data_IF_610495255128
#
_entry.id   IF_610495255128
#
_cell.length_a   1.000
_cell.length_b   1.000
_cell.length_c   1.000
_cell.angle_alpha   90.00
_cell.angle_beta   90.00
_cell.angle_gamma   90.00
#
_symmetry.space_group_name_H-M   'P 1'
#
loop_
_entity.id
_entity.type
_entity.pdbx_description
1 polymer ?
#
# COMPACT_ATOMS: atom_id res chain seq x y z
N UNK A 1 -0.36 11.92 -4.79
CA UNK A 1 -0.49 10.29 -4.72
C UNK A 1 0.33 9.67 -3.77
N UNK A 2 0.43 8.78 -3.24
CA UNK A 2 1.09 7.81 -2.19
C UNK A 2 0.75 6.46 -2.08
N UNK A 3 1.87 5.27 -2.51
CA UNK A 3 1.19 3.78 -2.53
C UNK A 3 2.08 3.16 -1.24
N UNK A 4 1.29 2.12 -1.05
CA UNK A 4 1.84 1.60 0.26
C UNK A 4 2.19 0.08 -0.60
N UNK A 5 3.32 -0.47 -0.28
CA UNK A 5 3.36 -2.10 -0.67
C UNK A 5 3.83 -2.95 0.38
N UNK A 6 3.07 -4.06 0.62
CA UNK A 6 3.25 -5.11 1.49
C UNK A 6 3.20 -6.20 0.20
N UNK A 7 4.81 -7.12 0.87
CA UNK A 7 4.97 -8.05 -0.44
C UNK A 7 5.53 -9.37 0.50
N UNK A 8 4.90 -10.26 -0.53
CA UNK A 8 5.56 -11.36 -0.02
C UNK A 8 6.76 -12.60 -1.05
N UNK A 9 7.06 -13.06 -0.61
CA UNK A 9 8.70 -13.82 -1.51
C UNK A 9 7.79 -15.15 -2.54
N UNK A 10 6.71 -15.75 -2.76
CA UNK A 10 6.51 -16.84 -3.02
C UNK A 10 5.25 -16.57 -4.01
N UNK A 11 5.20 -17.66 -5.35
CA UNK A 11 3.53 -18.03 -5.94
C UNK A 11 2.93 -19.14 -5.38
N UNK A 12 3.32 -20.28 -4.22
CA UNK A 12 2.90 -21.16 -4.18
C UNK A 12 1.81 -21.54 -3.63
N UNK A 13 0.71 -22.09 -3.60
CA UNK A 13 -0.80 -21.99 -3.24
C UNK A 13 -0.80 -21.38 -1.80
N UNK A 14 0.54 -21.62 -0.93
CA UNK A 14 0.49 -21.91 0.55
C UNK A 14 1.40 -20.24 0.62
N UNK A 15 1.81 -19.69 -0.11
CA UNK A 15 2.25 -18.42 -0.06
C UNK A 15 1.33 -16.83 0.23
N UNK A 16 2.04 -16.04 1.08
CA UNK A 16 1.41 -15.10 1.38
C UNK A 16 0.90 -14.43 0.04
N UNK A 17 -0.06 -13.33 -0.05
CA UNK A 17 -0.20 -12.23 -0.93
C UNK A 17 0.64 -11.04 -1.33
N UNK A 18 1.38 -10.55 -2.32
CA UNK A 18 1.26 -9.21 -2.38
C UNK A 18 0.29 -8.14 -2.42
N UNK A 19 -0.07 -7.00 -1.97
CA UNK A 19 -0.56 -5.76 -2.25
C UNK A 19 -0.08 -4.58 -2.50
N UNK A 20 -0.59 -3.81 -3.37
CA UNK A 20 -0.34 -2.50 -3.26
C UNK A 20 -1.28 -1.64 -3.53
N UNK A 21 -1.37 -0.73 -2.78
CA UNK A 21 -2.74 0.68 -2.62
C UNK A 21 -2.32 1.63 -2.90
N UNK A 22 -3.02 2.12 -3.23
CA UNK A 22 -2.39 3.46 -4.06
C UNK A 22 -4.17 4.54 -3.33
N UNK A 23 -3.08 5.31 -2.77
CA UNK A 23 -3.86 6.27 -2.05
C UNK A 23 -3.75 7.99 -2.45
N UNK A 24 -4.86 8.96 -2.33
CA UNK A 24 -4.77 10.06 -3.24
C UNK A 24 -4.99 11.07 -1.31
N UNK A 25 -4.43 11.85 -1.48
CA UNK A 25 -4.46 13.07 -0.63
C UNK A 25 -4.91 14.34 -1.15
N UNK A 26 -5.67 14.90 -0.58
CA UNK A 26 -6.72 15.85 -0.88
C UNK A 26 -7.61 16.98 0.19
N UNK A 27 -8.06 18.04 -0.13
CA UNK A 27 -8.54 18.93 1.21
C UNK A 27 -9.94 18.87 0.29
N UNK A 28 -11.22 18.49 1.35
CA UNK A 28 -12.25 18.56 0.53
C UNK A 28 -12.76 20.09 0.65
N UNK A 29 -12.27 20.65 1.75
CA UNK A 29 -12.88 21.83 1.97
C UNK A 29 -11.44 22.51 1.97
N UNK A 30 -11.79 23.99 1.09
CA UNK A 30 -10.58 25.21 1.19
C UNK A 30 -9.72 25.40 2.61
N UNK A 31 -8.73 25.25 3.23
CA UNK A 31 -7.71 25.61 4.16
C UNK A 31 -8.46 24.42 5.34
N UNK A 32 -9.24 23.32 5.02
CA UNK A 32 -9.71 21.73 6.16
C UNK A 32 -8.18 21.11 6.54
N UNK A 33 -8.05 20.22 6.89
CA UNK A 33 -7.44 18.92 7.56
C UNK A 33 -7.40 18.18 5.97
N UNK A 34 -5.92 17.23 5.53
CA UNK A 34 -5.76 16.47 4.40
C UNK A 34 -7.06 15.84 4.83
N UNK A 35 -7.58 14.63 3.76
CA UNK A 35 -8.33 13.55 3.93
C UNK A 35 -7.62 12.37 2.95
N UNK A 36 -7.30 11.41 3.10
CA UNK A 36 -7.01 10.41 2.03
C UNK A 36 -8.35 9.80 1.41
N UNK A 37 -8.30 9.23 0.29
CA UNK A 37 -8.47 8.24 -0.30
C UNK A 37 -8.37 7.56 -0.52
N UNK A 38 -8.63 5.97 -1.28
CA UNK A 38 -8.33 4.76 -1.71
C UNK A 38 -8.78 4.68 -3.30
N UNK A 39 -7.45 5.18 -4.20
CA UNK A 39 -7.54 5.39 -5.44
C UNK A 39 -7.59 3.86 -6.42
N UNK A 40 -6.87 2.43 -6.38
CA UNK A 40 -6.46 1.54 -6.57
C UNK A 40 -6.37 0.59 -5.42
N UNK A 41 -6.38 -0.65 -5.45
CA UNK A 41 -5.53 -1.89 -4.96
C UNK A 41 -5.51 -2.66 -6.02
N UNK A 42 -3.90 -3.76 -5.71
CA UNK A 42 -3.78 -4.40 -6.40
C UNK A 42 -3.14 -5.52 -5.76
N UNK A 43 -3.78 -6.34 -5.64
CA UNK A 43 -3.28 -7.87 -4.87
C UNK A 43 -2.99 -9.37 -5.59
N UNK A 44 -2.14 -9.86 -5.73
CA UNK A 44 -1.81 -11.39 -6.27
C UNK A 44 -0.46 -12.27 -5.49
N UNK A 45 -0.24 -13.53 -6.09
CA UNK A 45 0.89 -14.05 -5.79
C UNK A 45 2.01 -14.01 -6.58
N UNK A 46 2.60 -13.25 -6.69
CA UNK A 46 3.87 -12.93 -7.71
C UNK A 46 4.97 -13.44 -7.07
N UNK A 47 6.08 -13.90 -8.09
CA UNK A 47 7.57 -14.44 -7.88
C UNK A 47 8.07 -12.78 -8.01
N UNK A 48 9.15 -12.51 -7.33
CA UNK A 48 10.01 -11.13 -7.53
C UNK A 48 10.08 -10.79 -9.14
N UNK A 49 10.60 -11.59 -9.88
CA UNK A 49 10.14 -10.83 -11.51
C UNK A 49 8.46 -10.03 -11.67
N UNK A 50 7.80 -11.05 -11.19
CA UNK A 50 6.29 -10.63 -11.70
C UNK A 50 6.44 -9.28 -10.73
N UNK A 51 6.31 -9.23 -9.34
CA UNK A 51 6.44 -7.98 -8.40
C UNK A 51 6.71 -7.10 -8.83
N UNK A 52 7.84 -6.99 -9.33
CA UNK A 52 8.66 -5.70 -10.32
C UNK A 52 7.70 -5.05 -11.11
N UNK A 53 7.45 -6.43 -12.16
CA UNK A 53 6.81 -6.03 -13.19
C UNK A 53 5.31 -4.69 -12.88
N UNK A 54 4.36 -5.26 -12.33
CA UNK A 54 3.43 -4.86 -11.26
C UNK A 54 3.50 -3.55 -10.62
N UNK A 55 4.48 -3.84 -10.22
CA UNK A 55 5.12 -2.81 -9.03
C UNK A 55 5.52 -1.31 -10.22
N UNK A 56 6.17 -1.73 -11.15
CA UNK A 56 6.76 -0.62 -12.07
C UNK A 56 5.67 0.18 -12.79
N UNK A 57 4.59 -1.20 -13.35
CA UNK A 57 2.88 -0.65 -14.13
C UNK A 57 2.13 0.09 -13.12
N UNK A 58 2.19 -0.26 -11.99
CA UNK A 58 1.55 0.54 -10.99
C UNK A 58 1.99 2.22 -10.82
N UNK A 59 3.45 2.23 -10.37
CA UNK A 59 4.54 3.65 -10.40
C UNK A 59 4.34 4.27 -11.73
N UNK A 60 4.19 3.79 -12.81
CA UNK A 60 4.27 4.56 -13.98
C UNK A 60 2.45 5.22 -14.40
N UNK A 61 1.48 4.07 -14.28
CA UNK A 61 0.63 4.51 -14.01
C UNK A 61 0.24 6.20 -13.60
N UNK A 62 0.14 5.81 -11.89
CA UNK A 62 -0.08 6.96 -11.01
C UNK A 62 0.94 8.05 -10.67
N UNK A 63 2.24 7.51 -10.95
CA UNK A 63 3.50 8.42 -10.95
C UNK A 63 3.43 9.14 -9.12
N UNK A 64 3.25 8.23 -8.21
CA UNK A 64 3.68 8.59 -7.08
C UNK A 64 4.21 9.55 -6.61
N UNK A 65 4.06 10.34 -5.79
CA UNK A 65 5.23 11.35 -4.96
C UNK A 65 6.07 10.54 -3.92
N UNK A 66 5.48 9.49 -3.32
CA UNK A 66 6.15 8.92 -2.31
C UNK A 66 5.64 6.56 -2.53
N UNK A 67 6.49 5.85 -2.90
CA UNK A 67 6.31 4.68 -2.42
C UNK A 67 6.20 4.51 -1.19
N UNK A 68 6.12 3.50 -0.42
CA UNK A 68 6.13 3.29 0.96
C UNK A 68 6.61 1.37 0.68
N UNK A 69 7.56 0.96 1.21
CA UNK A 69 7.56 -0.59 0.99
C UNK A 69 7.93 -1.07 2.60
N UNK A 70 7.31 -1.81 2.82
CA UNK A 70 8.08 -3.27 3.82
C UNK A 70 9.08 -3.33 3.60
N UNK A 71 9.73 -3.85 4.98
CA UNK A 71 11.15 -4.40 4.95
C UNK A 71 11.45 -5.90 5.41
N UNK A 72 10.41 -6.63 4.44
CA UNK A 72 10.33 -7.68 4.82
C UNK A 72 10.36 -8.58 3.16
N UNK A 73 10.49 -10.00 3.11
CA UNK A 73 10.35 -11.01 1.96
C UNK A 73 11.05 -10.56 1.17
N UNK A 74 10.60 -9.79 0.17
CA UNK A 74 10.26 -9.76 -1.61
C UNK A 74 10.62 -8.06 -1.44
N UNK A 75 10.54 -7.25 -0.28
CA UNK A 75 10.23 -6.02 -0.06
C UNK A 75 11.75 -4.86 -0.54
N UNK A 76 12.67 -5.58 0.15
CA UNK A 76 13.85 -4.87 0.34
C UNK A 76 15.05 -5.14 -1.19
N UNK A 77 14.89 -6.18 -1.53
CA UNK A 77 15.16 -6.59 -3.71
C UNK A 77 14.47 -5.18 -4.43
N UNK A 78 13.06 -5.09 -4.08
CA UNK A 78 12.18 -4.38 -5.05
C UNK A 78 12.66 -2.53 -4.66
N UNK A 79 13.00 -2.26 -3.05
CA UNK A 79 13.39 -1.49 -2.90
C UNK A 79 14.45 -0.57 -3.31
N UNK A 80 15.50 -1.83 -3.64
CA UNK A 80 16.91 -1.32 -4.05
C UNK A 80 16.49 -1.57 -6.01
N UNK A 81 15.96 -2.44 -6.10
CA UNK A 81 15.50 -1.64 -7.68
C UNK A 81 15.13 -1.10 -7.87
N UNK A 82 13.99 -0.07 -7.05
CA UNK A 82 13.37 0.87 -7.22
C UNK A 82 14.96 2.27 -7.22
N UNK A 83 15.33 2.40 -6.04
CA UNK A 83 16.24 2.89 -5.89
C UNK A 83 17.49 3.19 -6.76
N UNK A 84 17.82 2.26 -7.94
CA UNK A 84 18.91 1.88 -8.86
C UNK A 84 18.22 2.48 -10.10
N UNK A 85 16.88 2.68 -10.00
CA UNK A 85 16.50 3.42 -11.57
C UNK A 85 15.67 4.46 -10.89
N UNK A 86 16.50 5.39 -9.68
CA UNK A 86 16.06 6.66 -9.33
C UNK A 86 14.39 6.73 -8.76
N UNK A 87 13.71 6.12 -8.67
CA UNK A 87 12.27 5.63 -8.27
C UNK A 87 12.41 6.26 -6.67
N UNK A 88 11.65 7.20 -5.69
CA UNK A 88 11.22 7.77 -4.65
C UNK A 88 10.85 6.14 -3.77
N UNK A 89 11.69 5.79 -2.81
CA UNK A 89 11.04 4.96 -2.37
C UNK A 89 11.54 5.32 -0.78
N UNK A 90 10.60 4.68 0.17
CA UNK A 90 10.74 5.01 1.40
C UNK A 90 10.48 3.60 1.99
N UNK A 91 11.92 2.82 2.78
CA UNK A 91 11.99 1.62 3.53
C UNK A 91 10.48 1.74 4.74
N UNK A 92 9.59 0.97 5.26
CA UNK A 92 9.48 0.49 6.29
C UNK A 92 9.73 -0.88 6.97
N UNK A 93 10.07 -0.66 8.13
CA UNK A 93 10.87 -1.94 8.98
C UNK A 93 9.65 -1.35 10.09
N UNK A 94 8.74 -2.22 10.34
CA UNK A 94 7.93 -2.56 11.70
C UNK A 94 8.68 -2.76 13.04
N UNK A 95 8.40 -2.27 13.78
CA UNK A 95 9.32 -2.08 15.42
C UNK A 95 8.68 -3.09 16.03
N UNK A 96 9.74 -4.18 16.83
CA UNK A 96 9.29 -5.45 17.50
C UNK A 96 8.24 -4.76 18.62
N UNK A 97 7.38 -5.24 19.08
CA UNK A 97 6.34 -4.56 19.98
C UNK A 97 5.24 -3.97 19.14
N UNK A 98 4.97 -3.74 17.96
CA UNK A 98 3.36 -3.46 17.29
C UNK A 98 3.50 -4.05 16.12
N UNK A 99 2.74 -5.31 16.86
CA UNK A 99 2.08 -6.52 16.21
C UNK A 99 0.70 -5.76 14.71
N UNK A 100 0.29 -6.54 13.89
CA UNK A 100 -0.23 -6.09 12.86
C UNK A 100 -1.77 -5.82 13.58
N UNK A 101 -2.18 -5.93 14.44
CA UNK A 101 -3.22 -5.69 15.38
C UNK A 101 -3.13 -4.00 15.60
N UNK A 102 -2.02 -4.04 16.59
CA UNK A 102 -1.84 -2.47 17.01
C UNK A 102 -1.31 -2.01 15.85
N UNK A 103 -1.11 -1.94 14.54
CA UNK A 103 -0.91 -1.05 13.55
C UNK A 103 -2.15 -0.53 13.27
N UNK A 104 -3.09 -1.76 12.77
CA UNK A 104 -4.58 -1.05 12.84
C UNK A 104 -5.36 -0.16 13.65
N UNK A 105 -5.17 -0.51 14.52
CA UNK A 105 -5.61 0.39 15.92
C UNK A 105 -5.16 1.72 15.88
N UNK A 106 -3.77 1.92 15.43
CA UNK A 106 -2.70 3.27 15.50
C UNK A 106 -3.49 3.69 14.20
N UNK A 107 -4.12 3.25 13.07
CA UNK A 107 -4.73 3.94 12.19
C UNK A 107 -6.44 4.41 12.01
N UNK A 108 -7.25 3.29 13.24
CA UNK A 108 -8.00 3.49 13.47
C UNK A 108 -8.61 5.03 13.66
N UNK A 109 -8.39 5.52 14.38
CA UNK A 109 -8.42 7.09 14.96
C UNK A 109 -8.85 7.98 13.18
N UNK A 110 -7.68 8.14 12.23
CA UNK A 110 -7.94 8.18 11.17
C UNK A 110 -9.15 7.86 10.33
N UNK A 111 -9.01 6.55 10.40
CA UNK A 111 -10.55 6.11 9.81
C UNK A 111 -12.03 6.15 10.78
N UNK A 112 -11.86 6.73 12.00
CA UNK A 112 -13.06 7.01 12.82
C UNK A 112 -13.65 8.30 12.76
N UNK A 113 -11.93 9.09 12.42
CA UNK A 113 -12.00 10.91 12.09
C UNK A 113 -12.92 11.16 11.15
N UNK A 114 -13.63 10.19 9.74
CA UNK A 114 -14.09 10.71 8.49
C UNK A 114 -13.24 10.75 7.50
N UNK A 115 -12.03 10.88 7.55
CA UNK A 115 -10.89 11.16 7.08
C UNK A 115 -10.74 10.36 5.63
N UNK A 116 -10.89 9.12 5.54
CA UNK A 116 -10.67 8.43 4.81
C UNK A 116 -11.60 7.83 4.27
N UNK A 117 -11.76 7.98 2.55
CA UNK A 117 -12.54 7.94 1.55
C UNK A 117 -12.38 6.72 0.53
N UNK A 118 -13.33 5.95 -0.11
CA UNK A 118 -12.69 5.48 -1.22
C UNK A 118 -14.26 5.32 -1.93
N UNK A 119 -14.42 4.91 -3.12
CA UNK A 119 -15.32 4.37 -4.00
C UNK A 119 -16.17 3.90 -3.77
N UNK A 120 -17.19 4.10 -3.74
CA UNK A 120 -18.56 3.60 -3.23
C UNK A 120 -18.64 2.15 -4.21
N UNK A 121 -18.81 0.86 -4.13
CA UNK A 121 -19.22 -0.01 -5.28
C UNK A 121 -17.96 -0.34 -6.16
N UNK A 122 -17.00 0.10 -5.70
CA UNK A 122 -15.87 -0.80 -6.50
C UNK A 122 -15.21 -1.85 -6.03
N UNK A 123 -15.20 -2.79 -6.56
CA UNK A 123 -14.84 -3.72 -5.68
C UNK A 123 -13.38 -4.42 -5.38
N UNK A 124 -11.99 -3.55 -5.71
CA UNK A 124 -11.11 -3.62 -5.16
C UNK A 124 -11.31 -2.63 -3.68
N UNK A 125 -11.40 -1.69 -3.53
CA UNK A 125 -12.04 -1.04 -2.19
C UNK A 125 -12.91 -1.97 -1.16
N UNK A 126 -14.09 -2.74 -1.71
CA UNK A 126 -14.32 -3.14 -0.58
C UNK A 126 -13.21 -4.63 -0.38
N UNK A 127 -12.49 -5.00 -1.17
CA UNK A 127 -11.82 -6.34 -0.78
C UNK A 127 -10.89 -5.94 -0.13
N UNK A 128 -10.22 -4.21 0.15
CA UNK A 128 -9.42 -3.70 1.19
C UNK A 128 -10.21 -3.27 2.52
N UNK A 129 -11.21 -3.11 2.25
CA UNK A 129 -12.29 -2.81 3.88
C UNK A 129 -12.14 -3.78 4.37
N UNK A 130 -12.72 -4.77 3.65
CA UNK A 130 -13.28 -6.48 4.57
C UNK A 130 -11.86 -6.67 5.07
N UNK A 131 -10.74 -6.90 4.32
CA UNK A 131 -9.24 -7.20 4.98
C UNK A 131 -8.70 -6.39 6.17
N UNK A 132 -9.25 -4.97 6.30
CA UNK A 132 -8.72 -3.96 7.23
C UNK A 132 -10.33 -4.17 8.81
N UNK A 133 -11.17 -5.25 8.03
CA UNK A 133 -12.00 -5.25 9.13
C UNK A 133 -12.15 -6.84 9.76
N UNK A 134 -11.27 -7.64 9.18
CA UNK A 134 -11.11 -8.75 9.75
C UNK A 134 -9.79 -9.14 10.51
#
# INVERSE_FOLDING_TARGET
VIQSYDTAFSKKETADYSAITTWGVFFPEEGGAPNIILLDAIRGKYDFPELKAVALEAQKYWEPETIIVEQKASGEPLTQEFRRMGIPVVPFTPTRGNDKHTRVNSCAPVFESGAVWYPHGEKFAEDVIDECAA
#
